data_IF_487446193671
#
_entry.id   IF_487446193671
#
_cell.length_a   1.000
_cell.length_b   1.000
_cell.length_c   1.000
_cell.angle_alpha   90.00
_cell.angle_beta   90.00
_cell.angle_gamma   90.00
#
_symmetry.space_group_name_H-M   'P 1'
#
loop_
_entity.id
_entity.type
_entity.pdbx_description
1 polymer ?
#
# COMPACT_ATOMS: atom_id res chain seq x y z
N UNK A 1 -34.73 -44.90 -5.36
CA UNK A 1 -34.02 -44.45 -6.59
C UNK A 1 -34.49 -42.65 -6.91
N UNK A 2 -35.37 -42.93 -7.52
CA UNK A 2 -36.07 -41.07 -7.64
C UNK A 2 -35.70 -40.19 -7.03
N UNK A 3 -36.07 -40.43 -5.25
CA UNK A 3 -36.14 -39.70 -4.31
C UNK A 3 -34.79 -39.28 -3.56
N UNK A 4 -33.64 -39.86 -3.64
CA UNK A 4 -32.05 -39.58 -3.61
C UNK A 4 -31.26 -38.84 -4.66
N UNK A 5 -31.70 -38.89 -5.74
CA UNK A 5 -31.55 -38.13 -6.90
C UNK A 5 -32.32 -36.79 -6.88
N UNK A 6 -33.46 -36.35 -6.17
CA UNK A 6 -34.16 -35.55 -6.01
C UNK A 6 -33.29 -34.43 -5.23
N UNK A 7 -33.27 -35.55 -3.58
CA UNK A 7 -31.98 -34.98 -2.25
C UNK A 7 -31.13 -34.18 -3.08
N UNK A 8 -30.05 -34.54 -3.73
CA UNK A 8 -28.48 -34.28 -4.04
C UNK A 8 -28.84 -32.91 -5.22
N UNK A 9 -30.20 -33.46 -6.35
CA UNK A 9 -30.34 -31.70 -6.69
C UNK A 9 -30.37 -30.52 -5.87
N UNK A 10 -31.15 -30.91 -4.54
CA UNK A 10 -31.95 -29.85 -3.92
C UNK A 10 -30.36 -28.96 -3.08
N UNK A 11 -29.35 -30.19 -2.96
CA UNK A 11 -28.00 -29.81 -1.76
C UNK A 11 -27.43 -29.47 -2.87
N UNK A 12 -27.27 -29.35 -4.12
CA UNK A 12 -26.26 -28.83 -4.88
C UNK A 12 -26.84 -27.29 -5.18
N UNK A 13 -27.76 -26.74 -5.41
CA UNK A 13 -28.23 -25.43 -5.47
C UNK A 13 -28.06 -24.97 -4.31
N UNK A 14 -28.34 -25.24 -2.96
CA UNK A 14 -27.57 -24.81 -1.72
C UNK A 14 -26.47 -24.38 -1.61
N UNK A 15 -25.31 -24.87 -1.80
CA UNK A 15 -24.01 -24.78 -2.27
C UNK A 15 -23.75 -23.76 -3.20
N UNK A 16 -24.37 -23.89 -4.19
CA UNK A 16 -23.77 -22.81 -5.28
C UNK A 16 -24.32 -21.32 -4.62
N UNK A 17 -25.60 -21.47 -4.12
CA UNK A 17 -26.43 -19.87 -3.24
C UNK A 17 -25.25 -19.46 -2.65
N UNK A 18 -24.80 -20.30 -1.51
CA UNK A 18 -23.93 -19.94 -0.33
C UNK A 18 -22.70 -19.53 -0.93
N UNK A 19 -21.92 -20.49 -2.23
CA UNK A 19 -20.58 -20.00 -2.71
C UNK A 19 -20.75 -18.59 -3.28
N UNK A 20 -22.05 -17.97 -4.20
CA UNK A 20 -22.11 -16.97 -4.69
C UNK A 20 -22.12 -15.99 -3.85
N UNK A 21 -22.61 -15.73 -2.35
CA UNK A 21 -22.85 -15.08 -1.32
C UNK A 21 -21.34 -14.59 -0.85
N UNK A 22 -20.31 -15.79 -0.48
CA UNK A 22 -19.38 -15.68 -0.09
C UNK A 22 -18.47 -15.02 -0.90
N UNK A 23 -18.24 -15.67 -2.08
CA UNK A 23 -17.96 -14.63 -2.99
C UNK A 23 -17.63 -13.11 -3.14
N UNK A 24 -19.04 -12.62 -3.67
CA UNK A 24 -19.80 -11.20 -3.33
C UNK A 24 -18.94 -10.90 -2.08
N UNK A 25 -18.95 -10.99 -0.99
CA UNK A 25 -18.66 -10.66 0.12
C UNK A 25 -16.93 -10.76 -0.23
N UNK A 26 -16.35 -11.70 -0.38
CA UNK A 26 -14.79 -11.43 -0.62
C UNK A 26 -14.07 -10.68 -1.45
N UNK A 27 -15.24 -10.52 -3.03
CA UNK A 27 -14.61 -8.95 -3.69
C UNK A 27 -14.70 -8.09 -3.43
N UNK A 28 -16.05 -7.75 -2.59
CA UNK A 28 -16.36 -6.55 -1.80
C UNK A 28 -15.15 -6.28 -1.02
N UNK A 29 -14.19 -6.67 -0.14
CA UNK A 29 -13.31 -7.16 0.59
C UNK A 29 -11.80 -6.44 -0.29
N UNK A 30 -11.99 -7.39 -1.29
CA UNK A 30 -10.51 -6.91 -1.93
C UNK A 30 -11.14 -5.53 -2.85
N UNK A 31 -12.26 -5.19 -3.40
CA UNK A 31 -12.43 -3.99 -3.96
C UNK A 31 -11.73 -2.91 -2.55
N UNK A 32 -12.37 -2.91 -1.25
CA UNK A 32 -11.66 -2.10 0.03
C UNK A 32 -10.80 -2.18 -0.08
N UNK A 33 -10.12 -3.09 0.11
CA UNK A 33 -8.79 -3.43 0.47
C UNK A 33 -7.62 -2.41 -0.92
N UNK A 34 -7.92 -3.08 -2.11
CA UNK A 34 -7.50 -2.30 -3.18
C UNK A 34 -7.76 -0.54 -3.04
N UNK A 35 -8.49 -0.26 -2.89
CA UNK A 35 -8.98 1.52 -2.98
C UNK A 35 -8.20 2.00 -2.02
N UNK A 36 -7.74 1.24 -0.61
CA UNK A 36 -6.57 1.62 0.56
C UNK A 36 -5.41 1.71 -0.18
N UNK A 37 -5.29 0.73 -0.64
CA UNK A 37 -3.88 0.55 -1.08
C UNK A 37 -3.12 1.70 -1.95
N UNK A 38 -4.17 1.91 -2.96
CA UNK A 38 -3.87 2.82 -4.09
C UNK A 38 -3.80 4.68 -3.56
N UNK A 39 -4.86 4.67 -2.41
CA UNK A 39 -5.11 6.12 -1.71
C UNK A 39 -3.48 5.88 -1.06
N UNK A 40 -3.08 5.21 -0.13
CA UNK A 40 -1.76 4.86 0.24
C UNK A 40 -0.50 5.56 -0.57
N UNK A 41 -0.79 4.67 -1.75
CA UNK A 41 0.18 4.76 -2.86
C UNK A 41 0.71 6.34 -3.07
N UNK A 42 -0.53 6.78 -3.44
CA UNK A 42 -1.10 7.93 -4.12
C UNK A 42 -0.59 9.11 -3.07
N UNK A 43 -0.84 8.87 -1.40
CA UNK A 43 -0.21 9.79 -0.63
C UNK A 43 1.79 9.35 -0.43
N UNK A 44 1.88 8.20 -0.67
CA UNK A 44 3.48 8.18 -0.75
C UNK A 44 4.15 8.55 -2.16
N UNK A 45 3.79 8.51 -3.24
CA UNK A 45 4.18 9.12 -4.23
C UNK A 45 4.10 10.98 -4.09
N UNK A 46 3.48 11.69 -3.03
CA UNK A 46 3.22 12.89 -2.91
C UNK A 46 4.69 13.75 -2.40
N UNK A 47 5.45 13.82 -3.36
CA UNK A 47 6.66 14.25 -3.00
C UNK A 47 6.89 15.68 -2.23
N UNK A 48 5.60 16.32 -2.79
CA UNK A 48 5.43 17.94 -2.22
C UNK A 48 4.78 17.85 -0.71
N UNK A 49 4.51 16.67 -0.53
CA UNK A 49 4.32 16.79 1.59
C UNK A 49 5.32 16.84 1.84
N UNK A 50 6.90 16.72 1.41
CA UNK A 50 7.78 16.77 2.26
C UNK A 50 8.18 18.13 2.36
N UNK A 51 8.66 18.38 3.72
CA UNK A 51 9.70 20.01 3.80
C UNK A 51 11.08 18.90 4.03
N UNK A 52 11.96 19.36 3.33
CA UNK A 52 13.38 19.46 3.51
C UNK A 52 13.85 20.25 4.05
N UNK A 53 14.97 20.31 4.80
CA UNK A 53 15.60 21.27 5.67
C UNK A 53 17.17 20.90 5.42
N UNK A 54 18.14 21.67 5.16
CA UNK A 54 19.69 20.68 4.93
C UNK A 54 20.27 21.05 6.37
N UNK A 55 20.60 20.00 6.94
CA UNK A 55 21.36 19.89 8.43
C UNK A 55 22.67 19.89 8.37
N UNK A 56 23.41 19.42 7.49
CA UNK A 56 24.73 19.56 7.13
C UNK A 56 25.87 19.40 5.33
N UNK A 57 26.49 20.11 5.71
CA UNK A 57 27.40 19.97 4.38
C UNK A 57 28.88 19.58 4.59
N UNK A 58 29.30 18.03 3.88
CA UNK A 58 30.69 17.52 4.38
C UNK A 58 31.54 17.11 2.91
N UNK A 59 32.58 16.88 2.75
CA UNK A 59 33.26 16.21 2.10
C UNK A 59 33.70 14.67 2.94
N UNK A 60 33.01 13.74 2.16
CA UNK A 60 33.45 12.24 2.75
C UNK A 60 34.60 11.85 2.76
N UNK A 61 35.21 10.79 2.90
CA UNK A 61 36.72 10.18 2.62
C UNK A 61 36.74 9.58 1.10
N UNK A 62 36.16 10.10 0.37
CA UNK A 62 36.29 9.15 -1.27
C UNK A 62 36.57 10.98 -1.51
N UNK A 63 36.65 11.98 -1.16
CA UNK A 63 36.72 13.31 -1.26
C UNK A 63 35.21 13.86 -2.48
N UNK A 64 33.91 13.21 -2.29
CA UNK A 64 32.71 13.85 -2.38
C UNK A 64 32.06 14.99 -1.52
N UNK A 65 31.41 15.83 -2.32
CA UNK A 65 30.92 16.49 -1.58
C UNK A 65 29.43 16.50 -1.26
N UNK A 66 28.70 15.81 -0.09
CA UNK A 66 27.87 15.72 0.24
C UNK A 66 27.08 16.71 1.32
N UNK A 67 25.77 16.36 1.45
CA UNK A 67 24.49 17.72 1.72
C UNK A 67 23.61 16.49 2.66
N UNK A 68 23.25 16.59 3.92
CA UNK A 68 22.23 15.89 4.63
C UNK A 68 21.29 16.63 4.41
N UNK A 69 20.39 16.20 4.91
CA UNK A 69 18.51 17.21 4.73
C UNK A 69 18.63 15.84 5.88
N UNK A 70 17.34 17.08 6.87
CA UNK A 70 15.82 16.43 7.45
C UNK A 70 14.78 16.22 6.66
N UNK A 71 13.87 15.25 6.62
CA UNK A 71 12.81 15.63 5.65
C UNK A 71 11.41 15.41 6.77
N UNK A 72 10.62 16.06 7.09
CA UNK A 72 9.19 16.02 7.77
C UNK A 72 7.87 15.71 6.03
N UNK A 73 6.82 15.19 6.40
CA UNK A 73 5.58 14.99 5.98
C UNK A 73 5.13 16.48 6.54
N UNK A 74 4.28 17.04 5.94
CA UNK A 74 3.55 17.82 6.06
C UNK A 74 2.02 17.48 6.92
N UNK A 75 1.26 16.33 5.79
CA UNK A 75 0.67 15.62 6.51
C UNK A 75 0.21 14.27 7.31
N UNK A 76 1.84 13.48 7.53
CA UNK A 76 2.11 12.93 8.61
C UNK A 76 3.04 13.55 9.27
N UNK A 77 2.72 13.34 10.60
CA UNK A 77 4.09 13.65 12.10
C UNK A 77 4.57 12.45 12.08
N UNK A 78 4.41 11.27 11.52
CA UNK A 78 5.26 10.41 12.09
C UNK A 78 6.45 10.03 10.72
N UNK A 79 6.11 10.46 9.70
CA UNK A 79 7.03 10.53 8.10
C UNK A 79 7.91 11.39 8.51
N UNK A 80 9.02 10.63 8.51
CA UNK A 80 10.54 11.56 8.84
C UNK A 80 11.14 10.97 8.61
N UNK A 81 12.43 11.90 8.22
CA UNK A 81 13.51 11.06 8.55
C UNK A 81 15.02 12.20 7.33
N UNK A 82 16.09 11.09 6.83
CA UNK A 82 17.32 11.71 6.48
C UNK A 82 17.26 11.05 4.85
N UNK A 83 17.94 12.64 5.03
CA UNK A 83 18.31 12.42 2.75
C UNK A 83 19.98 12.37 2.87
N UNK A 84 20.54 11.81 2.66
CA UNK A 84 21.93 11.80 1.95
C UNK A 84 21.89 12.69 0.28
N UNK A 85 22.51 13.32 -0.16
CA UNK A 85 23.17 13.93 -1.51
C UNK A 85 24.72 14.38 -1.32
N UNK A 86 25.00 13.18 -2.51
CA UNK A 86 26.45 13.60 -2.68
C UNK A 86 26.53 13.84 -4.03
N UNK A 87 27.60 14.52 -4.54
CA UNK A 87 27.72 14.79 -5.97
C UNK A 87 28.92 13.65 -6.41
N UNK A 88 28.65 13.20 -7.31
CA UNK A 88 29.27 11.87 -7.47
C UNK A 88 29.73 12.84 -8.91
N UNK A 89 31.20 12.24 -9.21
CA UNK A 89 32.15 13.43 -10.16
C UNK A 89 32.69 12.21 -11.20
#
# INVERSE_FOLDING_TARGET
MKKIVFLLLIASFFSVSHASKLSKFLKHMDEEDRARQEREWQQDMNFGDFSFRLDRRYTDDRGQHCRDYKFRSRSNPFRHGYYSVCDER
#
